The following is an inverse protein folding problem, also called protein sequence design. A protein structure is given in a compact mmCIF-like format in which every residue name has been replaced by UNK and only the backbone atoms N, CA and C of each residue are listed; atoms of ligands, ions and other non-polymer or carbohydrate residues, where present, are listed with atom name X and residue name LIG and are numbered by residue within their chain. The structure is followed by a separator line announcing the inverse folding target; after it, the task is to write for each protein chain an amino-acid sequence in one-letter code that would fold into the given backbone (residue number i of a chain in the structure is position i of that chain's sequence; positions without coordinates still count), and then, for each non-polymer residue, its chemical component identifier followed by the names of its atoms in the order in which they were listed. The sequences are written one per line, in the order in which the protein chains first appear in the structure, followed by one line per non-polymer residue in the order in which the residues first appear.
data_IF_003400873066
#
_entry.id   IF_003400873066
#
_cell.length_a   1.000
_cell.length_b   1.000
_cell.length_c   1.000
_cell.angle_alpha   90.00
_cell.angle_beta   90.00
_cell.angle_gamma   90.00
#
_symmetry.space_group_name_H-M   'P 1'
#
loop_
_entity.id
_entity.type
_entity.pdbx_description
1 polymer ?
#
# COMPACT_ATOMS: atom_id res chain seq x y z
N UNK A 1 1.15 -13.10 -25.71
CA UNK A 1 2.57 -12.46 -25.68
C UNK A 1 2.14 -10.77 -25.04
N UNK A 2 3.06 -10.27 -24.00
CA UNK A 2 3.42 -9.81 -23.51
C UNK A 2 3.97 -8.57 -24.50
N UNK A 3 3.04 -7.64 -25.08
CA UNK A 3 3.56 -6.34 -25.89
C UNK A 3 4.65 -5.08 -24.50
N UNK A 4 5.60 -5.20 -25.11
CA UNK A 4 6.22 -4.04 -25.16
C UNK A 4 5.98 -2.88 -25.63
N UNK A 5 5.69 -2.01 -25.05
CA UNK A 5 5.36 -0.89 -26.24
C UNK A 5 6.85 0.15 -26.23
N UNK A 6 7.51 0.30 -27.48
CA UNK A 6 8.85 1.69 -27.59
C UNK A 6 8.14 2.37 -28.09
N UNK A 7 8.23 4.19 -26.85
CA UNK A 7 8.09 5.30 -27.48
C UNK A 7 9.68 5.99 -27.01
N UNK A 8 10.08 6.21 -28.51
CA UNK A 8 11.37 6.89 -28.83
C UNK A 8 12.80 5.93 -28.25
N UNK A 9 13.33 6.59 -27.28
CA UNK A 9 13.91 5.53 -26.34
C UNK A 9 13.41 5.31 -24.91
N UNK A 10 12.43 4.91 -24.87
CA UNK A 10 11.72 4.96 -23.47
C UNK A 10 10.57 3.33 -24.03
N UNK A 11 10.88 2.23 -22.80
CA UNK A 11 9.87 1.21 -23.14
C UNK A 11 9.19 1.30 -22.16
N UNK A 12 7.81 1.17 -22.57
CA UNK A 12 6.72 1.08 -21.66
C UNK A 12 6.25 -0.73 -21.51
N UNK A 13 6.40 -0.90 -19.79
CA UNK A 13 5.98 -2.39 -19.80
C UNK A 13 4.82 -1.95 -19.47
N UNK A 14 4.29 -3.19 -20.13
CA UNK A 14 2.59 -3.62 -20.12
C UNK A 14 2.77 -4.75 -18.98
N UNK A 15 2.44 -4.05 -17.85
CA UNK A 15 1.79 -4.68 -16.51
C UNK A 15 0.86 -5.91 -17.15
N UNK A 16 1.18 -6.98 -17.00
CA UNK A 16 0.64 -8.39 -17.39
C UNK A 16 0.02 -8.39 -15.64
N UNK A 17 -0.98 -7.52 -14.84
CA UNK A 17 -1.14 -7.85 -13.50
C UNK A 17 -1.94 -9.05 -13.57
N UNK A 18 -1.87 -10.03 -12.67
CA UNK A 18 -1.97 -11.28 -12.68
C UNK A 18 -3.63 -11.08 -11.41
N UNK A 19 -4.74 -11.33 -11.70
CA UNK A 19 -5.44 -10.74 -10.96
C UNK A 19 -5.79 -11.87 -10.01
N UNK A 20 -5.00 -12.98 -9.80
CA UNK A 20 -4.91 -14.18 -8.96
C UNK A 20 -3.57 -14.31 -8.26
N UNK A 21 -3.00 -13.29 -8.41
CA UNK A 21 -1.55 -13.19 -7.22
C UNK A 21 -2.28 -13.00 -6.17
N UNK A 22 -1.68 -13.61 -4.87
CA UNK A 22 -2.05 -13.90 -3.89
C UNK A 22 -0.76 -13.57 -3.26
N UNK A 23 -0.11 -12.21 -2.20
CA UNK A 23 1.02 -12.06 -1.78
C UNK A 23 0.85 -13.38 -0.74
N UNK A 24 2.17 -13.56 -0.47
CA UNK A 24 2.22 -14.28 0.58
C UNK A 24 2.61 -13.78 1.63
N UNK A 25 2.71 -14.03 2.69
CA UNK A 25 2.32 -13.55 3.76
C UNK A 25 3.74 -12.79 4.50
N UNK A 26 5.07 -13.30 4.03
CA UNK A 26 6.63 -13.11 3.75
C UNK A 26 6.20 -11.56 2.84
N UNK A 27 5.88 -11.76 1.45
CA UNK A 27 6.38 -10.25 0.56
C UNK A 27 5.66 -9.47 1.46
N UNK A 28 4.19 -9.30 2.31
CA UNK A 28 3.23 -8.86 3.02
C UNK A 28 4.12 -7.89 4.26
N UNK A 29 5.12 -8.75 4.82
CA UNK A 29 5.54 -8.41 6.02
C UNK A 29 7.08 -7.91 5.95
N UNK A 30 7.87 -7.75 4.91
CA UNK A 30 8.64 -7.42 3.75
C UNK A 30 8.45 -6.05 2.72
N UNK A 31 7.23 -5.64 2.89
CA UNK A 31 6.66 -4.42 1.90
C UNK A 31 5.97 -3.44 3.57
N UNK A 32 5.25 -4.02 4.40
CA UNK A 32 4.61 -3.59 4.92
C UNK A 32 5.77 -2.39 5.72
N UNK A 33 7.23 -1.87 6.36
CA UNK A 33 7.44 -0.97 6.21
C UNK A 33 8.21 0.09 5.17
N UNK A 34 7.69 -0.43 3.88
CA UNK A 34 7.54 0.74 2.91
C UNK A 34 6.50 1.54 2.58
N UNK A 35 5.12 1.09 3.46
CA UNK A 35 3.90 1.97 3.63
C UNK A 35 4.08 2.45 5.15
N UNK A 36 5.24 2.24 5.70
CA UNK A 36 5.53 2.69 7.20
C UNK A 36 4.13 1.62 8.35
N UNK A 37 4.16 0.74 8.13
CA UNK A 37 3.07 -0.20 8.85
C UNK A 37 4.84 -0.88 9.55
N UNK A 38 4.87 -1.06 11.05
CA UNK A 38 5.63 -2.35 11.65
C UNK A 38 4.72 -3.45 12.00
N UNK A 39 5.23 -4.51 11.05
CA UNK A 39 5.05 -5.73 11.20
C UNK A 39 4.72 -6.42 12.35
N UNK A 40 5.56 -6.28 13.38
CA UNK A 40 5.31 -6.73 14.74
C UNK A 40 4.33 -5.87 15.62
N UNK A 41 4.40 -4.90 15.38
CA UNK A 41 3.49 -3.75 16.69
C UNK A 41 2.27 -3.88 16.52
N UNK A 42 1.83 -3.59 14.54
CA UNK A 42 0.89 -3.40 13.64
C UNK A 42 0.32 -4.40 12.44
N UNK A 43 0.41 -5.17 13.38
CA UNK A 43 -0.43 -6.89 12.55
C UNK A 43 -2.18 -6.39 12.05
N UNK A 44 -2.16 -5.70 12.73
CA UNK A 44 -4.09 -5.16 12.42
C UNK A 44 -3.55 -4.06 11.52
N UNK A 45 -2.99 -3.66 10.92
CA UNK A 45 -2.52 -2.92 9.74
C UNK A 45 -1.94 -3.40 8.19
N UNK A 46 -1.47 -4.61 8.85
CA UNK A 46 -0.73 -5.71 7.76
C UNK A 46 -1.99 -6.17 6.33
N UNK A 47 -2.95 -5.69 7.30
CA UNK A 47 -3.67 -5.46 5.28
C UNK A 47 -4.42 -4.87 4.59
N UNK A 48 -3.27 -3.67 4.76
CA UNK A 48 -3.22 -1.87 3.84
C UNK A 48 -2.35 -2.81 2.97
N UNK A 49 -0.85 -3.19 4.08
CA UNK A 49 0.00 -3.65 2.82
C UNK A 49 -0.30 -4.62 2.06
N UNK A 50 -1.06 -5.79 2.12
CA UNK A 50 -1.36 -6.94 1.00
C UNK A 50 -2.43 -6.22 0.03
N UNK A 51 -3.46 -5.39 0.50
CA UNK A 51 -4.01 -4.42 -0.52
C UNK A 51 -2.94 -3.61 -1.50
N UNK A 52 -2.38 -2.98 -1.13
CA UNK A 52 -1.33 -2.01 -1.86
C UNK A 52 -0.49 -3.10 -3.12
N UNK A 53 -0.06 -3.77 -2.22
CA UNK A 53 0.98 -5.33 -3.25
C UNK A 53 0.00 -6.05 -4.21
N UNK A 54 -1.90 -5.94 -4.09
CA UNK A 54 -2.31 -6.50 -5.33
C UNK A 54 -3.25 -5.51 -5.71
N UNK A 55 -3.10 -3.58 -5.69
CA UNK A 55 -3.41 -3.08 -6.32
C UNK A 55 -3.30 -2.91 -7.74
N UNK A 56 -3.72 -2.42 -8.46
CA UNK A 56 -3.18 -2.87 -10.11
C UNK A 56 -2.90 -1.03 -10.36
N UNK A 57 -1.48 -1.10 -10.32
CA UNK A 57 -1.30 0.73 -11.43
C UNK A 57 -3.23 1.13 -11.98
N UNK A 58 -3.21 2.59 -11.57
CA UNK A 58 -4.37 3.08 -11.76
C UNK A 58 -4.36 3.37 -13.29
N UNK A 59 -5.00 3.36 -14.03
CA UNK A 59 -5.77 3.06 -15.70
C UNK A 59 -4.59 3.94 -16.34
N UNK A 60 -4.63 5.24 -15.56
CA UNK A 60 -3.47 6.23 -16.07
C UNK A 60 -2.04 6.32 -16.07
N UNK A 61 -1.09 5.28 -15.45
CA UNK A 61 -0.41 5.14 -14.61
C UNK A 61 0.72 3.87 -15.51
N UNK A 62 1.84 3.80 -16.00
CA UNK A 62 2.60 2.92 -16.37
C UNK A 62 4.18 2.24 -16.29
N UNK A 63 4.13 1.44 -15.22
CA UNK A 63 6.14 1.52 -15.37
C UNK A 63 6.49 1.54 -16.69
N UNK A 64 7.81 2.25 -16.70
CA UNK A 64 8.49 2.61 -17.77
C UNK A 64 9.91 2.29 -17.77
N UNK A 65 11.10 1.94 -18.83
CA UNK A 65 12.28 2.06 -18.19
C UNK A 65 13.13 2.79 -18.83
N UNK A 66 13.39 3.69 -18.60
CA UNK A 66 14.61 4.34 -19.50
C UNK A 66 15.29 4.24 -19.85
N UNK A 67 16.30 4.97 -20.34
CA UNK A 67 17.53 4.54 -21.36
C UNK A 67 19.02 4.00 -20.24
N UNK A 68 18.85 3.94 -18.97
CA UNK A 68 19.71 3.86 -17.91
C UNK A 68 18.77 2.02 -17.63
N UNK A 69 18.32 1.75 -17.97
CA UNK A 69 17.67 0.54 -17.57
C UNK A 69 17.02 0.52 -16.65
N UNK A 70 16.65 1.84 -15.86
CA UNK A 70 15.52 1.92 -14.56
C UNK A 70 14.44 1.82 -15.11
N UNK A 71 13.61 1.19 -13.32
CA UNK A 71 11.81 1.41 -13.72
C UNK A 71 11.87 2.72 -13.08
N UNK A 72 10.74 3.12 -13.93
CA UNK A 72 10.00 4.36 -12.95
C UNK A 72 8.57 4.13 -13.94
N UNK A 73 7.82 4.72 -12.83
CA UNK A 73 6.45 5.01 -13.06
C UNK A 73 5.78 6.15 -13.66
N UNK A 74 5.29 6.35 -14.86
CA UNK A 74 4.55 7.25 -15.57
C UNK A 74 2.96 7.67 -15.68
N UNK A 75 2.90 8.70 -15.13
CA UNK A 75 1.39 9.23 -15.99
C UNK A 75 0.85 9.73 -16.97
N UNK A 76 -0.04 9.06 -17.78
CA UNK A 76 -0.22 9.23 -19.52
C UNK A 76 -0.96 10.60 -19.18
N UNK A 77 -1.88 10.85 -17.97
CA UNK A 77 -2.81 11.90 -18.27
C UNK A 77 -2.41 13.37 -17.67
N UNK A 78 -1.55 13.54 -16.68
CA UNK A 78 -1.34 14.49 -16.25
C UNK A 78 0.05 14.88 -16.21
N UNK A 79 1.19 13.57 -16.61
CA UNK A 79 2.20 14.02 -17.22
C UNK A 79 3.62 13.70 -16.08
N UNK A 80 3.17 13.14 -15.08
CA UNK A 80 4.24 13.05 -13.76
C UNK A 80 4.39 12.18 -13.93
N UNK A 81 5.97 11.58 -13.58
CA UNK A 81 7.04 10.88 -13.54
C UNK A 81 6.86 10.56 -11.74
N UNK A 82 6.91 9.18 -11.25
CA UNK A 82 7.58 8.98 -9.95
C UNK A 82 8.50 7.93 -10.01
N UNK A 83 9.25 7.44 -8.95
CA UNK A 83 10.19 6.41 -8.89
C UNK A 83 9.43 4.99 -8.24
N UNK A 84 8.72 5.60 -7.25
CA UNK A 84 8.23 4.54 -5.96
C UNK A 84 6.37 4.46 -6.91
N UNK A 85 5.69 3.02 -6.07
CA UNK A 85 4.81 2.80 -6.74
C UNK A 85 3.42 3.99 -6.55
N UNK A 86 2.74 4.22 -7.37
CA UNK A 86 1.98 5.73 -7.38
C UNK A 86 0.60 5.26 -5.64
N UNK A 87 0.40 4.30 -5.84
CA UNK A 87 -0.51 3.47 -4.69
C UNK A 87 0.27 3.83 -3.70
N UNK A 88 1.72 3.68 -2.89
CA UNK A 88 2.49 3.83 -1.81
C UNK A 88 1.77 4.59 -1.40
N UNK A 89 1.75 6.31 -1.89
CA UNK A 89 1.81 7.18 -0.96
C UNK A 89 0.38 7.55 -0.33
N UNK A 90 -0.50 6.69 -1.00
CA UNK A 90 -2.17 6.54 -0.81
C UNK A 90 -2.16 5.52 0.20
N UNK A 91 -1.33 4.35 0.61
CA UNK A 91 -1.79 3.71 1.68
C UNK A 91 -0.84 4.04 2.81
N UNK A 92 0.21 4.53 2.01
CA UNK A 92 0.92 5.70 3.59
C UNK A 92 0.03 6.36 4.68
N UNK A 93 -0.64 7.39 3.99
CA UNK A 93 -1.47 8.29 4.42
C UNK A 93 -2.59 7.24 5.09
N UNK A 94 -3.31 5.94 4.32
CA UNK A 94 -4.06 5.23 5.01
C UNK A 94 -3.78 4.40 6.13
N UNK A 95 -2.15 4.04 6.13
CA UNK A 95 -2.00 3.76 7.77
C UNK A 95 -1.72 4.86 8.55
N UNK A 96 -1.75 6.20 8.52
CA UNK A 96 -1.54 6.88 9.16
C UNK A 96 -3.01 7.54 10.25
N UNK A 97 -4.29 7.12 9.17
CA UNK A 97 -5.46 7.69 9.47
C UNK A 97 -5.97 6.20 10.12
N UNK A 98 -5.90 4.98 9.76
CA UNK A 98 -5.93 3.73 10.74
C UNK A 98 -5.87 3.75 12.10
N UNK A 99 -4.14 3.92 12.12
CA UNK A 99 -3.30 3.85 13.37
C UNK A 99 -3.97 5.10 14.05
N UNK A 100 -4.52 5.87 13.51
CA UNK A 100 -5.02 7.26 14.46
C UNK A 100 -6.77 6.56 15.04
N UNK A 101 -7.53 6.10 13.75
CA UNK A 101 -8.62 5.73 14.57
C UNK A 101 -8.45 4.50 15.40
N UNK A 102 -7.05 3.53 15.38
CA UNK A 102 -6.83 2.33 16.55
C UNK A 102 -6.74 3.06 17.89
N UNK A 103 -6.31 3.96 17.72
CA UNK A 103 -5.79 5.10 18.61
C UNK A 103 -6.85 5.58 19.97
N UNK A 104 -8.26 5.92 18.90
CA UNK A 104 -9.19 6.63 19.63
C UNK A 104 -9.99 5.21 19.92
N UNK A 105 -10.12 4.57 19.17
CA UNK A 105 -11.09 2.94 19.84
C UNK A 105 -10.19 2.62 21.20
N UNK A 106 -9.31 2.22 21.02
CA UNK A 106 -8.58 1.75 21.97
C UNK A 106 -8.15 2.53 23.26
N UNK A 107 -8.56 3.96 23.53
CA UNK A 107 -9.01 4.71 24.48
C UNK A 107 -10.72 5.07 24.59
N UNK A 108 -11.54 4.42 23.79
CA UNK A 108 -13.22 3.35 24.01
C UNK A 108 -13.40 2.17 24.43
N UNK A 109 -12.66 1.75 24.62
CA UNK A 109 -12.15 0.22 25.23
C UNK A 109 -11.66 0.47 26.27
N UNK A 110 -10.64 1.04 27.02
CA UNK A 110 -10.45 1.12 27.84
C UNK A 110 -11.29 2.08 29.09
N UNK A 111 -11.87 2.70 28.54
CA UNK A 111 -13.29 3.85 29.44
C UNK A 111 -14.33 3.09 29.75
N UNK A 112 -15.02 2.15 28.90
CA UNK A 112 -15.68 1.07 28.93
C UNK A 112 -15.24 0.20 30.01
N UNK A 113 -14.44 -0.37 30.03
CA UNK A 113 -13.79 -1.44 30.93
C UNK A 113 -13.96 -0.88 32.20
N UNK A 114 -13.39 0.08 32.50
CA UNK A 114 -12.88 0.59 33.87
C UNK A 114 -14.29 0.97 34.29
N UNK A 115 -15.60 1.69 33.65
CA UNK A 115 -17.01 1.70 34.22
C UNK A 115 -17.50 0.15 34.69
N UNK A 116 -17.07 -0.60 33.75
CA UNK A 116 -17.57 -2.02 34.16
C UNK A 116 -17.68 -2.95 35.68
N UNK A 117 -16.12 -2.27 35.81
CA UNK A 117 -15.46 -2.45 37.24
C UNK A 117 -15.80 -1.99 38.35
N UNK A 118 -16.26 -0.81 38.24
CA UNK A 118 -16.68 0.08 39.47
C UNK A 118 -18.30 -0.36 39.27
N UNK A 119 -18.78 -0.57 38.35
CA UNK A 119 -20.48 -1.27 39.04
C UNK A 119 -20.50 -2.10 39.32
N UNK A 120 -19.60 -3.14 39.04
CA UNK A 120 -19.35 -4.82 40.04
C UNK A 120 -19.12 -4.28 41.44
N UNK A 121 -18.45 -3.51 42.12
CA UNK A 121 -17.96 -3.17 43.45
C UNK A 121 -18.87 -2.61 44.33
N UNK A 122 -20.12 -2.35 44.05
CA UNK A 122 -21.23 -1.69 44.23
C UNK A 122 -22.71 -2.16 44.60
#
# INVERSE_FOLDING_TARGET
MAGAVRIGNQLILEENYDESYVPKEQEILDFAPVIGIDPDKESELLWLARECLVTPLPEDWRACQDTSGEIYFFNFKNGHSTWDHPCDEHYRQLVIREREKLLARGGLKKEKKEKKEKKQKK
#
